data_IF_047935486476
#
_entry.id   IF_047935486476
#
_cell.length_a   1.000
_cell.length_b   1.000
_cell.length_c   1.000
_cell.angle_alpha   90.00
_cell.angle_beta   90.00
_cell.angle_gamma   90.00
#
_symmetry.space_group_name_H-M   'P 1'
#
loop_
_entity.id
_entity.type
_entity.pdbx_description
1 polymer ?
#
# COMPACT_ATOMS: atom_id res chain seq x y z
N UNK A 1 1.82 -8.45 -15.28
CA UNK A 1 1.81 -7.03 -15.93
C UNK A 1 2.65 -6.47 -14.53
N UNK A 2 3.42 -5.22 -14.94
CA UNK A 2 4.22 -4.39 -13.94
C UNK A 2 3.52 -3.26 -13.58
N UNK A 3 3.67 -2.49 -12.66
CA UNK A 3 3.45 -0.84 -12.49
C UNK A 3 3.83 -0.29 -13.26
N UNK A 4 3.41 1.12 -13.86
CA UNK A 4 3.97 2.12 -14.69
C UNK A 4 4.99 2.95 -14.10
N UNK A 5 5.19 3.06 -12.62
CA UNK A 5 6.08 3.65 -11.56
C UNK A 5 7.44 2.86 -12.12
N UNK A 6 7.16 1.16 -12.34
CA UNK A 6 8.04 1.05 -12.83
C UNK A 6 9.04 -0.22 -14.01
N UNK A 7 8.20 0.67 -14.74
CA UNK A 7 8.85 0.34 -16.46
C UNK A 7 9.34 0.86 -17.22
N UNK A 8 9.76 1.96 -16.52
CA UNK A 8 11.01 3.14 -17.12
C UNK A 8 12.61 2.16 -16.31
N UNK A 9 12.47 1.75 -14.76
CA UNK A 9 13.26 1.43 -14.18
C UNK A 9 13.65 -0.55 -14.56
N UNK A 10 12.59 -0.98 -14.76
CA UNK A 10 12.73 -2.40 -15.68
C UNK A 10 13.77 -1.96 -16.82
N UNK A 11 12.82 -1.57 -17.77
CA UNK A 11 13.54 -1.32 -18.90
C UNK A 11 15.21 -1.03 -19.19
N UNK A 12 15.74 0.40 -18.08
CA UNK A 12 17.37 0.81 -18.02
C UNK A 12 17.79 -0.86 -16.86
N UNK A 13 17.16 -1.06 -16.40
CA UNK A 13 17.61 -2.47 -15.40
C UNK A 13 17.90 -3.30 -16.66
N UNK A 14 17.08 -3.67 -17.81
CA UNK A 14 17.28 -5.19 -17.99
C UNK A 14 18.23 -4.71 -19.22
N UNK A 15 18.71 -3.15 -19.74
CA UNK A 15 19.38 -2.81 -20.53
C UNK A 15 21.06 -2.94 -20.01
N UNK A 16 21.26 -2.11 -18.39
CA UNK A 16 22.42 -2.83 -17.97
C UNK A 16 22.90 -3.81 -17.15
N UNK A 17 21.98 -4.48 -16.84
CA UNK A 17 22.47 -5.96 -16.56
C UNK A 17 22.22 -7.14 -17.93
N UNK A 18 22.14 -6.81 -18.94
CA UNK A 18 22.43 -7.27 -20.46
C UNK A 18 23.38 -7.07 -20.96
N UNK A 19 23.94 -5.91 -20.98
CA UNK A 19 25.43 -5.32 -20.79
C UNK A 19 26.37 -5.55 -20.00
N UNK A 20 26.02 -5.87 -18.61
CA UNK A 20 27.02 -6.60 -17.86
C UNK A 20 27.38 -8.08 -18.02
N UNK A 21 26.35 -8.79 -18.50
CA UNK A 21 26.24 -10.50 -18.78
C UNK A 21 27.17 -10.65 -19.61
N UNK A 22 26.63 -9.64 -21.17
CA UNK A 22 27.61 -9.49 -22.51
C UNK A 22 29.55 -9.04 -22.06
N UNK A 23 29.36 -8.17 -21.11
CA UNK A 23 30.43 -7.58 -20.90
C UNK A 23 31.29 -8.87 -20.09
N UNK A 24 30.56 -9.72 -19.16
CA UNK A 24 31.21 -10.80 -18.75
C UNK A 24 31.62 -11.71 -19.35
N UNK A 25 30.93 -12.32 -19.65
CA UNK A 25 30.93 -13.14 -21.21
C UNK A 25 32.47 -12.97 -21.82
N UNK A 26 32.55 -11.57 -22.68
CA UNK A 26 33.84 -11.57 -23.28
C UNK A 26 34.89 -11.13 -22.58
N UNK A 27 34.75 -10.33 -20.80
CA UNK A 27 36.34 -9.85 -20.68
C UNK A 27 36.76 -10.44 -19.42
N UNK A 28 35.60 -11.65 -19.09
CA UNK A 28 36.28 -12.75 -18.08
C UNK A 28 36.61 -13.77 -18.30
N UNK A 29 37.80 -14.73 -18.41
CA UNK A 29 38.43 -15.88 -18.51
C UNK A 29 38.10 -16.89 -17.63
N UNK A 30 37.88 -16.37 -16.46
CA UNK A 30 37.71 -17.16 -15.45
C UNK A 30 35.99 -17.51 -14.92
N UNK A 31 35.89 -18.85 -15.28
CA UNK A 31 34.52 -19.45 -15.50
C UNK A 31 33.49 -19.22 -14.21
N UNK A 32 34.12 -19.29 -13.21
CA UNK A 32 33.02 -19.52 -11.67
C UNK A 32 33.20 -17.93 -11.41
N UNK A 33 33.58 -17.01 -11.86
CA UNK A 33 33.77 -15.82 -11.72
C UNK A 33 32.48 -15.19 -12.84
N UNK A 34 32.86 -15.41 -13.99
CA UNK A 34 31.99 -14.98 -14.93
C UNK A 34 30.50 -15.50 -14.46
N UNK A 35 30.21 -16.88 -14.48
CA UNK A 35 28.89 -17.24 -14.07
C UNK A 35 28.46 -16.63 -12.62
N UNK A 36 29.42 -16.28 -11.61
CA UNK A 36 28.84 -15.67 -10.10
C UNK A 36 27.88 -13.76 -11.03
N UNK A 37 29.03 -13.25 -11.70
CA UNK A 37 28.41 -12.02 -12.00
C UNK A 37 27.51 -12.14 -12.91
N UNK A 38 26.34 -13.50 -14.08
CA UNK A 38 25.84 -13.41 -14.38
C UNK A 38 24.65 -13.95 -13.25
N UNK A 39 25.05 -14.62 -12.98
CA UNK A 39 23.62 -15.33 -11.85
C UNK A 39 22.98 -13.99 -11.02
N UNK A 40 24.22 -13.12 -10.71
CA UNK A 40 24.11 -11.90 -9.61
C UNK A 40 23.22 -11.06 -10.40
N UNK A 41 23.22 -10.62 -11.65
CA UNK A 41 22.67 -9.81 -12.19
C UNK A 41 21.18 -10.53 -12.67
N UNK A 42 21.04 -11.98 -12.82
CA UNK A 42 19.82 -12.63 -12.87
C UNK A 42 19.12 -12.63 -11.99
N UNK A 43 19.56 -12.04 -10.54
CA UNK A 43 19.03 -11.95 -9.45
C UNK A 43 18.09 -11.20 -9.10
N UNK A 44 19.65 -9.85 -9.38
CA UNK A 44 18.92 -8.58 -9.47
C UNK A 44 17.57 -8.10 -10.24
N UNK A 45 17.80 -8.70 -11.24
CA UNK A 45 16.57 -8.56 -12.46
C UNK A 45 15.54 -9.21 -11.77
N UNK A 46 15.27 -10.64 -11.27
CA UNK A 46 14.13 -10.93 -10.59
C UNK A 46 13.58 -10.07 -9.66
N UNK A 47 14.60 -9.61 -8.89
CA UNK A 47 13.98 -9.14 -7.45
C UNK A 47 13.22 -7.68 -8.20
N UNK A 48 13.92 -6.71 -8.86
CA UNK A 48 13.12 -5.51 -9.83
C UNK A 48 12.30 -5.93 -10.43
N UNK A 49 11.95 -7.19 -10.83
CA UNK A 49 10.34 -7.11 -11.84
C UNK A 49 9.92 -7.75 -10.61
N UNK A 50 10.10 -8.35 -9.47
CA UNK A 50 9.38 -8.77 -8.27
C UNK A 50 8.38 -7.44 -7.71
N UNK A 51 9.20 -6.96 -7.17
CA UNK A 51 8.73 -5.66 -6.68
C UNK A 51 8.04 -4.77 -7.60
N UNK A 52 8.29 -4.66 -8.56
CA UNK A 52 7.23 -3.79 -9.39
C UNK A 52 6.14 -4.52 -10.16
N UNK A 53 5.64 -5.67 -10.23
CA UNK A 53 4.72 -6.01 -10.48
C UNK A 53 3.60 -5.96 -10.15
N UNK A 54 2.69 -5.46 -10.69
CA UNK A 54 0.93 -5.19 -10.29
C UNK A 54 0.31 -6.45 -11.20
N UNK A 55 -0.31 -7.66 -10.42
CA UNK A 55 -1.28 -8.90 -10.48
C UNK A 55 -2.87 -7.95 -10.90
N UNK A 56 -2.87 -8.47 -11.83
CA UNK A 56 -4.77 -7.81 -12.05
C UNK A 56 -5.41 -8.41 -11.16
N UNK A 57 -6.31 -7.56 -10.73
CA UNK A 57 -7.23 -7.94 -9.64
C UNK A 57 -8.62 -7.02 -10.02
N UNK A 58 -9.91 -8.01 -9.61
CA UNK A 58 -11.22 -7.23 -10.05
C UNK A 58 -11.21 -7.15 -8.56
N UNK A 59 -11.27 -5.83 -8.24
CA UNK A 59 -12.18 -6.30 -7.07
C UNK A 59 -13.89 -6.15 -7.39
N UNK A 60 -14.38 -6.71 -5.97
CA UNK A 60 -16.13 -6.61 -6.47
C UNK A 60 -16.42 -5.10 -5.72
N UNK A 61 -16.94 -3.89 -6.51
CA UNK A 61 -17.05 -3.07 -5.92
C UNK A 61 -18.12 -2.98 -5.30
N UNK A 62 -18.30 -2.38 -4.02
CA UNK A 62 -19.28 -2.03 -3.14
C UNK A 62 -19.66 -1.21 -2.21
N UNK A 63 -19.99 -0.57 -1.89
CA UNK A 63 -20.29 0.62 -0.67
C UNK A 63 -20.03 0.29 0.78
N UNK A 64 -20.42 -1.38 0.88
CA UNK A 64 -20.68 -1.59 2.24
C UNK A 64 -19.27 -2.58 2.77
N UNK A 65 -18.24 -2.60 2.35
CA UNK A 65 -16.97 -2.75 2.76
C UNK A 65 -15.92 -1.76 2.46
N UNK A 66 -15.16 -2.09 3.26
CA UNK A 66 -13.77 -1.26 3.05
C UNK A 66 -12.68 -2.39 2.56
N UNK A 67 -12.15 -2.68 1.45
CA UNK A 67 -11.07 -3.23 1.03
C UNK A 67 -9.44 -3.07 1.71
N UNK A 68 -8.93 -4.20 1.97
CA UNK A 68 -7.42 -3.55 1.92
C UNK A 68 -6.91 -2.96 0.95
N UNK A 69 -6.13 -1.93 1.02
CA UNK A 69 -5.56 -0.62 0.12
C UNK A 69 -4.53 -2.04 -0.34
N UNK A 70 -3.63 -2.61 0.69
CA UNK A 70 -2.35 -3.13 0.47
C UNK A 70 -2.06 -4.69 0.38
N UNK A 71 -1.11 -5.41 0.04
CA UNK A 71 -1.00 -6.45 0.25
C UNK A 71 0.24 -6.60 1.89
N UNK A 72 -0.40 -7.19 2.58
CA UNK A 72 0.13 -6.99 4.01
C UNK A 72 0.13 -7.83 4.76
N UNK A 73 0.47 -7.64 6.15
CA UNK A 73 0.30 -8.11 7.58
C UNK A 73 -0.44 -7.19 8.36
N UNK A 74 -1.55 -7.37 8.99
CA UNK A 74 -2.28 -6.95 9.98
C UNK A 74 -1.48 -6.26 11.42
N UNK A 75 -1.06 -5.27 11.75
CA UNK A 75 -0.23 -5.20 12.53
C UNK A 75 -1.12 -4.28 13.44
N UNK A 76 -1.89 -3.64 13.33
CA UNK A 76 -2.48 -2.33 14.40
C UNK A 76 -4.04 -2.90 14.11
N UNK A 77 -4.74 -3.15 15.55
CA UNK A 77 -6.15 -2.90 15.36
C UNK A 77 -6.53 -2.42 16.89
N UNK A 78 -6.65 -0.94 16.67
CA UNK A 78 -7.14 0.06 17.83
C UNK A 78 -7.70 1.20 17.69
N UNK A 79 -8.51 1.27 19.05
CA UNK A 79 -9.03 2.80 18.45
C UNK A 79 -8.26 4.18 19.35
N UNK A 80 -8.10 5.24 18.38
CA UNK A 80 -7.18 6.24 18.07
C UNK A 80 -7.60 7.78 18.04
N UNK A 81 -7.19 8.37 18.29
CA UNK A 81 -7.25 10.08 18.06
C UNK A 81 -6.87 10.58 16.89
N UNK A 82 -8.14 10.94 16.21
CA UNK A 82 -6.74 11.04 14.57
C UNK A 82 -6.97 12.88 14.08
N UNK A 83 -5.53 12.86 14.66
CA UNK A 83 -5.38 14.82 14.78
C UNK A 83 -5.37 15.42 14.01
N UNK A 84 -5.18 15.21 12.42
CA UNK A 84 -5.16 15.75 11.59
C UNK A 84 -6.06 16.50 10.70
N UNK A 85 -7.02 15.25 10.40
CA UNK A 85 -8.31 15.90 10.06
C UNK A 85 -9.41 15.67 10.55
N UNK A 86 -9.80 14.93 11.19
CA UNK A 86 -10.93 14.03 11.78
C UNK A 86 -10.92 15.45 12.97
N UNK A 87 -9.65 14.95 13.66
CA UNK A 87 -9.69 15.80 14.94
C UNK A 87 -10.93 14.67 16.26
N UNK A 88 -11.00 13.71 16.13
CA UNK A 88 -11.77 12.41 16.71
C UNK A 88 -11.22 11.53 17.06
N UNK A 89 -12.09 10.53 17.34
CA UNK A 89 -11.93 8.95 18.06
C UNK A 89 -11.87 8.48 16.49
N UNK A 90 -10.82 7.60 16.17
CA UNK A 90 -11.35 6.39 14.71
C UNK A 90 -10.85 5.17 15.01
N UNK A 91 -11.37 3.90 14.64
CA UNK A 91 -10.73 2.94 14.53
C UNK A 91 -9.44 2.88 13.57
N UNK A 92 -8.49 2.48 13.97
CA UNK A 92 -7.29 2.46 13.32
C UNK A 92 -7.33 0.67 12.87
N UNK A 93 -6.50 0.77 11.69
CA UNK A 93 -6.17 -0.57 11.15
C UNK A 93 -5.47 -0.57 10.41
N UNK A 94 -4.29 -0.41 10.73
CA UNK A 94 -2.32 -0.73 9.86
C UNK A 94 -1.89 -2.10 9.06
N UNK A 95 -1.66 -1.94 8.14
CA UNK A 95 -1.44 -3.16 7.12
C UNK A 95 0.45 -2.86 6.90
N UNK A 96 1.07 -3.72 7.74
CA UNK A 96 2.44 -3.53 7.08
C UNK A 96 2.81 -4.65 6.09
N UNK A 97 3.70 -3.57 4.87
CA UNK A 97 3.98 -4.59 3.83
C UNK A 97 5.50 -4.90 3.53
N UNK A 98 5.80 -5.95 3.98
CA UNK A 98 7.36 -6.48 3.44
C UNK A 98 7.75 -6.62 2.30
N UNK A 99 8.71 -6.22 1.91
CA UNK A 99 9.80 -5.99 0.89
C UNK A 99 9.11 -6.94 -0.64
N UNK A 100 8.78 -8.28 -0.20
CA UNK A 100 8.59 -9.05 -1.09
C UNK A 100 6.55 -8.72 -1.81
N UNK A 101 6.00 -7.94 -0.86
CA UNK A 101 4.83 -8.10 -1.51
C UNK A 101 4.77 -7.08 -2.33
N UNK A 102 3.72 -6.90 -2.93
CA UNK A 102 3.29 -6.00 -3.94
C UNK A 102 2.79 -4.48 -3.41
N UNK A 103 3.67 -3.63 -4.36
CA UNK A 103 3.89 -2.31 -3.29
C UNK A 103 2.68 -1.16 -3.90
N UNK A 104 2.14 -1.90 -4.94
CA UNK A 104 0.71 -1.04 -5.35
C UNK A 104 -0.17 -0.67 -4.66
N UNK A 105 -0.60 0.72 -4.21
CA UNK A 105 -1.57 0.94 -3.00
C UNK A 105 -2.75 1.07 -3.86
N UNK A 106 -4.12 0.77 -3.20
CA UNK A 106 -5.80 0.89 -3.77
C UNK A 106 -6.39 1.53 -3.45
N UNK A 107 -7.21 1.81 -3.72
CA UNK A 107 -8.23 2.79 -3.46
C UNK A 107 -8.96 1.79 -2.31
N UNK A 108 -9.03 1.75 -0.72
CA UNK A 108 -9.93 0.79 -0.18
C UNK A 108 -11.75 1.26 0.01
N UNK A 109 -12.15 2.26 -1.03
CA UNK A 109 -13.20 2.49 -1.03
C UNK A 109 -13.82 3.24 -2.19
N UNK A 110 -14.85 3.39 -2.82
CA UNK A 110 -15.27 4.36 -3.66
C UNK A 110 -15.95 5.28 -3.24
N UNK A 111 -15.88 6.83 -4.03
CA UNK A 111 -16.54 7.84 -3.28
C UNK A 111 -15.34 9.29 -3.67
N UNK A 112 -15.79 10.63 -3.48
CA UNK A 112 -15.00 11.54 -4.05
C UNK A 112 -13.81 11.92 -2.80
N UNK A 113 -12.59 12.08 -3.36
CA UNK A 113 -11.69 12.81 -2.15
C UNK A 113 -11.48 13.85 -2.14
N UNK A 114 -11.88 14.36 -0.63
CA UNK A 114 -12.49 15.25 0.25
C UNK A 114 -11.08 16.16 0.69
N UNK A 115 -9.89 15.02 0.48
CA UNK A 115 -8.45 15.70 1.18
C UNK A 115 -7.62 14.94 0.70
N UNK A 116 -6.49 15.74 0.20
CA UNK A 116 -5.46 15.11 -0.12
C UNK A 116 -3.80 15.88 0.31
N UNK A 117 -3.23 15.30 0.70
CA UNK A 117 -1.84 15.82 1.23
C UNK A 117 -0.80 14.95 1.68
N UNK A 118 0.45 15.40 1.11
CA UNK A 118 1.65 15.17 1.55
C UNK A 118 2.50 15.74 2.45
N UNK A 119 3.16 14.70 2.75
CA UNK A 119 4.37 15.06 4.26
C UNK A 119 5.31 14.86 3.98
N UNK A 120 5.85 15.95 3.64
CA UNK A 120 8.04 15.56 4.24
C UNK A 120 8.32 14.84 5.45
N UNK A 121 9.23 14.24 5.39
CA UNK A 121 9.50 13.52 6.86
C UNK A 121 10.70 12.83 7.04
N UNK A 122 10.97 12.24 7.87
CA UNK A 122 12.19 11.59 8.23
C UNK A 122 11.96 9.64 7.64
N UNK A 123 13.11 9.08 8.09
CA UNK A 123 13.25 7.38 7.39
C UNK A 123 13.39 6.79 8.11
N UNK A 124 12.57 6.76 9.40
CA UNK A 124 12.45 5.97 10.22
C UNK A 124 11.80 4.61 9.90
N UNK A 125 12.04 3.11 10.66
CA UNK A 125 11.46 2.06 10.01
C UNK A 125 10.22 1.67 10.45
N UNK A 126 9.56 1.93 9.11
CA UNK A 126 7.75 1.75 9.31
C UNK A 126 6.88 1.17 10.64
N UNK A 127 8.20 0.08 11.46
CA UNK A 127 7.42 -0.30 12.55
C UNK A 127 7.50 0.16 13.67
N UNK A 128 8.36 1.10 13.67
CA UNK A 128 8.10 2.54 14.70
C UNK A 128 7.36 2.79 14.85
N UNK A 129 7.07 3.27 16.18
CA UNK A 129 5.81 3.60 16.66
C UNK A 129 5.60 5.35 16.15
N UNK A 130 6.68 5.76 16.18
CA UNK A 130 6.53 7.08 15.68
C UNK A 130 6.31 7.41 14.16
N UNK A 131 6.54 6.34 13.66
CA UNK A 131 7.04 6.51 11.85
C UNK A 131 5.64 6.97 11.31
N UNK A 132 4.73 6.79 11.76
CA UNK A 132 3.10 7.29 11.36
C UNK A 132 3.01 8.77 11.45
N UNK A 133 3.75 9.35 12.33
CA UNK A 133 3.55 10.76 12.35
C UNK A 133 4.69 11.29 11.98
N UNK A 134 6.16 10.75 12.21
CA UNK A 134 7.51 11.69 11.52
C UNK A 134 8.19 11.18 10.21
N UNK A 135 7.56 10.17 9.56
CA UNK A 135 8.09 9.67 8.42
C UNK A 135 7.48 10.48 7.44
N UNK A 136 8.33 10.42 6.43
CA UNK A 136 7.16 11.05 4.58
C UNK A 136 5.93 10.21 4.91
N UNK A 137 4.74 10.86 4.75
CA UNK A 137 3.52 10.50 4.23
C UNK A 137 2.62 11.05 3.73
N UNK A 138 1.58 9.90 2.76
CA UNK A 138 0.50 11.01 2.28
C UNK A 138 -0.75 10.57 3.25
N UNK A 139 -2.10 11.71 3.41
CA UNK A 139 -3.00 11.66 3.88
C UNK A 139 -4.19 11.73 3.28
N UNK A 140 -5.24 10.66 3.30
CA UNK A 140 -5.95 10.75 1.87
C UNK A 140 -7.15 10.43 2.17
N UNK A 141 -8.28 11.73 1.92
CA UNK A 141 -9.36 11.00 2.92
C UNK A 141 -10.29 10.88 1.81
N UNK A 142 -11.43 10.45 1.50
CA UNK A 142 -12.55 9.41 0.59
C UNK A 142 -13.84 9.76 1.25
N UNK A 143 -14.81 10.35 1.20
CA UNK A 143 -16.06 10.67 1.46
C UNK A 143 -16.52 9.46 0.48
N UNK A 144 -17.19 8.69 1.24
CA UNK A 144 -17.58 7.44 0.90
C UNK A 144 -19.56 7.43 1.03
N UNK A 145 -20.18 6.66 0.21
CA UNK A 145 -21.67 6.92 0.58
C UNK A 145 -22.19 6.34 1.73
N UNK A 146 -21.79 5.52 2.45
CA UNK A 146 -22.29 4.73 3.41
C UNK A 146 -21.58 4.72 5.02
N UNK A 147 -19.72 4.87 4.58
CA UNK A 147 -19.14 5.48 5.93
C UNK A 147 -18.86 6.60 6.27
N UNK A 148 -19.20 7.38 5.58
CA UNK A 148 -19.04 8.93 5.48
C UNK A 148 -17.82 8.89 5.42
N UNK A 149 -16.81 10.08 5.54
CA UNK A 149 -15.28 10.42 5.33
C UNK A 149 -14.44 9.04 6.19
N UNK A 150 -13.88 8.67 5.01
CA UNK A 150 -12.93 7.77 5.79
C UNK A 150 -11.63 8.09 5.20
N UNK A 151 -10.19 7.83 5.95
CA UNK A 151 -9.21 8.21 5.46
C UNK A 151 -8.14 7.06 5.60
N UNK A 152 -7.14 7.13 4.62
CA UNK A 152 -5.99 5.96 4.71
C UNK A 152 -4.39 7.27 4.41
N UNK A 153 -3.61 6.21 5.05
CA UNK A 153 -2.19 7.29 5.13
C UNK A 153 -1.30 5.61 4.44
N UNK A 154 -0.59 7.05 3.64
CA UNK A 154 0.80 5.63 3.66
C UNK A 154 2.25 5.92 3.89
N UNK A 155 2.77 5.19 4.38
CA UNK A 155 3.86 5.57 5.12
C UNK A 155 4.69 5.07 4.75
N UNK A 156 5.64 5.97 4.34
CA UNK A 156 7.12 5.14 3.52
C UNK A 156 8.29 4.73 5.13
N UNK A 157 8.81 3.87 4.47
CA UNK A 157 9.61 3.37 5.74
C UNK A 157 11.38 4.14 5.27
N UNK A 158 12.12 3.39 6.64
CA UNK A 158 13.91 3.56 6.65
C UNK A 158 14.38 3.59 4.81
N UNK A 159 13.57 2.55 4.15
CA UNK A 159 14.33 2.27 2.75
C UNK A 159 13.42 2.77 1.58
N UNK A 160 12.46 3.47 1.91
CA UNK A 160 11.44 4.07 1.50
C UNK A 160 11.77 5.73 0.95
N UNK A 161 12.18 6.20 -0.30
CA UNK A 161 12.83 7.62 -0.67
C UNK A 161 11.19 7.96 -1.25
N UNK A 162 10.28 7.62 -1.67
CA UNK A 162 9.12 8.12 -2.59
C UNK A 162 7.48 7.36 -2.47
N UNK A 163 6.81 8.44 -1.60
CA UNK A 163 5.15 7.79 -1.75
C UNK A 163 5.13 8.25 -3.25
N UNK A 164 4.16 7.48 -4.41
CA UNK A 164 3.22 8.30 -5.13
C UNK A 164 2.28 8.22 -5.22
N UNK A 165 1.35 9.13 -4.92
CA UNK A 165 -0.16 9.48 -4.77
C UNK A 165 -0.78 9.73 -5.70
N UNK A 166 -1.75 9.48 -5.99
CA UNK A 166 -2.45 9.71 -7.38
C UNK A 166 -3.80 10.12 -6.75
N UNK A 167 -4.10 10.22 -6.00
CA UNK A 167 -5.55 11.29 -5.37
C UNK A 167 -5.44 12.91 -4.90
N UNK A 168 -6.54 13.71 -6.16
CA UNK A 168 -6.50 14.77 -6.52
C UNK A 168 -7.94 15.20 -5.62
N UNK A 169 -8.18 16.37 -4.95
CA UNK A 169 -9.31 16.61 -3.97
C UNK A 169 -10.31 16.83 -5.47
N UNK A 170 -11.39 16.88 -5.25
CA UNK A 170 -12.58 16.43 -5.99
C UNK A 170 -12.65 15.37 -6.98
N UNK A 171 -11.57 14.81 -7.27
CA UNK A 171 -11.78 13.69 -7.82
C UNK A 171 -13.01 12.73 -7.12
N UNK A 172 -13.21 12.07 -8.50
CA UNK A 172 -14.11 10.57 -7.80
C UNK A 172 -13.54 8.96 -8.42
N UNK A 173 -13.56 8.43 -7.16
CA UNK A 173 -12.49 7.03 -7.32
C UNK A 173 -13.48 6.25 -7.25
N UNK A 174 -12.41 4.54 -7.38
CA UNK A 174 -13.06 3.81 -7.85
C UNK A 174 -12.24 2.60 -6.82
N UNK A 175 -12.86 2.07 -5.56
CA UNK A 175 -12.73 0.71 -4.86
C UNK A 175 -11.61 -0.26 -5.86
N UNK A 176 -10.74 -0.10 -4.92
CA UNK A 176 -9.39 -1.18 -6.14
C UNK A 176 -9.07 -0.66 -7.16
N UNK A 177 -9.01 0.51 -7.62
CA UNK A 177 -8.30 0.91 -8.58
C UNK A 177 -7.33 1.44 -8.14
N UNK A 178 -5.83 1.70 -8.71
CA UNK A 178 -4.67 1.98 -8.16
C UNK A 178 -4.73 3.23 -7.44
N UNK A 179 -4.50 3.60 -6.17
CA UNK A 179 -4.29 4.82 -5.57
C UNK A 179 -2.61 5.37 -5.64
N UNK A 180 -1.79 4.52 -6.26
CA UNK A 180 -0.44 4.95 -5.64
C UNK A 180 1.05 3.95 -5.83
N UNK A 181 1.47 4.45 -4.90
CA UNK A 181 2.98 2.92 -5.12
C UNK A 181 3.89 3.66 -4.30
N UNK A 182 4.24 2.67 -2.94
CA UNK A 182 5.20 3.10 -2.02
C UNK A 182 6.16 2.32 -1.84
N UNK A 183 7.05 3.04 -2.36
CA UNK A 183 8.96 2.24 -2.47
C UNK A 183 9.34 1.20 -0.99
N UNK A 184 9.18 0.05 -0.97
CA UNK A 184 10.59 -0.47 -0.06
C UNK A 184 9.80 -0.69 1.00
N UNK A 185 9.49 -1.57 2.18
CA UNK A 185 9.03 -1.61 3.13
C UNK A 185 7.76 -0.36 3.99
N UNK A 186 6.71 -0.47 3.56
CA UNK A 186 5.57 0.42 3.71
C UNK A 186 4.58 -0.20 4.43
N UNK A 187 4.00 1.27 5.62
CA UNK A 187 2.92 1.18 5.99
C UNK A 187 1.84 1.64 5.74
N UNK A 188 0.49 1.02 5.54
CA UNK A 188 -0.58 1.68 5.11
C UNK A 188 -1.85 2.05 6.53
N UNK A 189 -2.07 3.00 6.74
CA UNK A 189 -3.06 2.93 8.15
C UNK A 189 -4.53 3.47 7.37
N UNK A 190 -5.54 2.66 7.76
CA UNK A 190 -6.90 2.76 7.95
C UNK A 190 -7.22 3.96 9.05
N UNK A 191 -7.91 4.45 8.79
CA UNK A 191 -8.75 5.40 10.17
C UNK A 191 -10.22 5.51 9.53
N UNK A 192 -11.05 4.36 9.98
CA UNK A 192 -12.51 4.32 10.15
C UNK A 192 -13.29 5.01 11.36
N UNK A 193 -14.88 5.17 10.77
CA UNK A 193 -15.78 5.38 11.79
C UNK A 193 -15.95 4.15 12.85
N UNK A 194 -16.13 4.37 13.93
CA UNK A 194 -16.25 3.82 15.16
C UNK A 194 -17.82 2.47 15.13
N UNK A 195 -18.61 2.95 13.75
CA UNK A 195 -20.10 2.22 14.14
C UNK A 195 -19.80 1.00 13.08
N UNK A 196 -18.54 1.04 12.26
CA UNK A 196 -18.20 -0.16 11.84
C UNK A 196 -17.84 -1.74 12.37
N UNK A 197 -18.00 -2.44 11.24
CA UNK A 197 -17.70 -3.56 11.43
C UNK A 197 -15.97 -4.11 11.01
N UNK A 198 -15.06 -4.19 12.34
CA UNK A 198 -13.74 -4.80 11.47
C UNK A 198 -13.78 -6.34 11.51
N UNK A 199 -13.39 -6.66 10.24
CA UNK A 199 -13.51 -8.27 9.61
C UNK A 199 -11.87 -8.87 9.61
N UNK A 200 -10.94 -8.10 10.30
CA UNK A 200 -9.82 -8.29 10.06
C UNK A 200 -9.12 -9.03 11.59
N UNK A 201 -8.31 -9.81 11.49
CA UNK A 201 -7.41 -9.93 13.10
C UNK A 201 -6.19 -9.17 13.19
N UNK A 202 -5.81 -8.93 13.87
CA UNK A 202 -4.41 -8.63 14.33
C UNK A 202 -3.13 -10.14 13.70
N UNK A 203 -2.35 -9.94 12.91
CA UNK A 203 -1.35 -10.99 12.65
C UNK A 203 -2.14 -11.14 11.30
N UNK A 204 -2.92 -11.00 10.97
CA UNK A 204 -3.27 -11.77 9.30
C UNK A 204 -2.77 -10.98 8.13
N UNK A 205 -3.16 -11.86 7.79
CA UNK A 205 -2.46 -11.60 5.85
C UNK A 205 -3.58 -11.14 5.12
N UNK A 206 -3.19 -10.34 4.80
CA UNK A 206 -4.71 -9.90 3.65
C UNK A 206 -3.87 -9.20 2.22
N UNK A 207 -4.82 -8.91 1.21
CA UNK A 207 -4.52 -8.97 -0.38
C UNK A 207 -5.46 -7.77 -0.95
N UNK A 208 -4.54 -6.72 -0.98
CA UNK A 208 -4.81 -5.11 -1.60
C UNK A 208 -6.04 -5.87 -2.50
N UNK A 209 -7.31 -4.83 -2.73
CA UNK A 209 -8.19 -5.05 -3.43
C UNK A 209 -9.48 -6.40 -3.03
N UNK A 210 -9.03 -7.28 -2.07
CA UNK A 210 -9.23 -8.78 -1.99
C UNK A 210 -9.88 -8.94 -0.95
N UNK A 211 -9.17 -8.44 0.68
CA UNK A 211 -9.20 -8.58 1.96
C UNK A 211 -10.27 -7.60 2.30
N UNK A 212 -11.66 -7.95 2.58
CA UNK A 212 -12.58 -7.20 3.58
C UNK A 212 -11.90 -6.71 4.64
N UNK A 213 -11.87 -5.10 4.95
CA UNK A 213 -11.40 -4.81 6.59
C UNK A 213 -12.30 -4.22 7.39
N UNK A 214 -13.26 -3.50 6.74
CA UNK A 214 -14.24 -3.47 7.49
C UNK A 214 -16.09 -3.55 6.65
N UNK A 215 -17.20 -3.82 7.04
CA UNK A 215 -18.12 -4.06 6.58
C UNK A 215 -19.11 -2.90 7.36
N UNK A 216 -19.83 -1.96 6.54
CA UNK A 216 -20.60 -1.05 7.17
C UNK A 216 -21.89 -1.61 7.99
N UNK A 217 -22.04 -1.72 8.98
CA UNK A 217 -23.57 -1.68 9.91
C UNK A 217 -24.21 -0.58 9.97
N UNK A 218 -25.64 -0.91 9.25
CA UNK A 218 -26.55 -0.35 9.30
C UNK A 218 -27.07 -0.18 10.73
N UNK A 219 -27.55 1.26 11.24
CA UNK A 219 -27.88 1.45 12.29
C UNK A 219 -28.91 1.16 13.12
N UNK A 220 -30.09 1.14 11.67
CA UNK A 220 -31.52 0.59 12.05
C UNK A 220 -31.73 -1.17 12.17
N UNK A 221 -30.43 -1.91 11.78
CA UNK A 221 -30.30 -3.50 11.99
C UNK A 221 -29.72 -3.76 13.16
N UNK A 222 -29.60 -2.70 14.39
CA UNK A 222 -29.03 -2.72 15.53
C UNK A 222 -30.26 -2.66 16.81
N UNK A 223 -30.87 -2.47 16.36
CA UNK A 223 -32.09 -2.32 17.29
C UNK A 223 -33.04 -3.38 16.92
N UNK A 224 -33.10 -4.82 16.31
CA UNK A 224 -33.76 -5.99 16.08
C UNK A 224 -33.25 -7.19 17.23
N UNK A 225 -31.70 -6.85 18.06
CA UNK A 225 -31.42 -7.95 18.73
C UNK A 225 -31.40 -7.32 20.46
N UNK A 226 -32.37 -7.43 20.32
CA UNK A 226 -32.81 -7.32 22.28
C UNK A 226 -33.88 -9.01 22.07
N UNK A 227 -33.17 -9.51 23.10
CA UNK A 227 -33.65 -10.51 23.37
C UNK A 227 -33.51 -10.15 25.07
#
# INVERSE_FOLDING_TARGET
MFHREGQKIILFSFIIIGASVLLAHFFIDIAWLKLVVQLLGLIVLIIILQFFRNPKRVAIKTFNEILAPVDGKVVVIEEVFEKEFFKDKRKQVSIFMSPVNVHVTRYPASGSITFSKYHPGKYLVAWHPKSSEENERTTVVIKTPKFGEILYRQIAGALARRIVNYAEKGESVQQGDDAGFIKFGSRVDLFLPLDCQINVKLNQKVKGAETCIATFVDPNEKDEITY
#
